data_IF_612844231816
#
_entry.id   IF_612844231816
#
_cell.length_a   1.000
_cell.length_b   1.000
_cell.length_c   1.000
_cell.angle_alpha   90.00
_cell.angle_beta   90.00
_cell.angle_gamma   90.00
#
_symmetry.space_group_name_H-M   'P 1'
#
loop_
_entity.id
_entity.type
_entity.pdbx_description
1 polymer ?
#
# COMPACT_ATOMS: atom_id res chain seq x y z
N UNK A 1 5.87 -13.35 10.12
CA UNK A 1 5.70 -13.16 11.63
C UNK A 1 6.46 -14.04 12.22
N UNK A 2 6.95 -14.11 13.80
CA UNK A 2 7.54 -15.03 14.11
C UNK A 2 8.67 -15.80 13.27
N UNK A 3 9.48 -14.52 12.69
CA UNK A 3 10.58 -14.79 11.88
C UNK A 3 10.47 -15.52 10.69
N UNK A 4 9.41 -15.69 10.12
CA UNK A 4 9.16 -16.27 8.87
C UNK A 4 8.44 -15.85 8.31
N UNK A 5 8.72 -15.50 6.85
CA UNK A 5 8.61 -14.48 5.49
C UNK A 5 6.89 -14.73 5.12
N UNK A 6 5.81 -14.02 5.23
CA UNK A 6 4.85 -13.91 4.83
C UNK A 6 5.37 -13.08 3.47
N UNK A 7 4.58 -13.41 2.73
CA UNK A 7 4.44 -12.59 1.40
C UNK A 7 3.62 -11.57 1.12
N UNK A 8 2.35 -11.68 1.68
CA UNK A 8 0.94 -10.88 1.47
C UNK A 8 0.22 -10.89 3.03
N UNK A 9 0.31 -9.78 3.24
CA UNK A 9 -0.29 -9.71 4.61
C UNK A 9 -1.82 -9.11 4.50
N UNK A 10 -3.15 -9.34 4.65
CA UNK A 10 -4.39 -9.13 4.62
C UNK A 10 -4.95 -8.26 5.74
N UNK A 11 -6.21 -7.82 5.61
CA UNK A 11 -6.84 -6.88 7.07
C UNK A 11 -7.20 -7.83 7.52
N UNK A 12 -6.70 -7.72 9.14
CA UNK A 12 -7.59 -8.99 10.60
C UNK A 12 -6.30 -9.96 10.47
N UNK A 13 -4.71 -9.66 9.77
CA UNK A 13 -3.96 -10.67 9.88
C UNK A 13 -2.99 -9.75 10.89
N UNK A 14 -1.91 -10.82 11.93
CA UNK A 14 -1.72 -9.73 13.24
C UNK A 14 -0.55 -8.91 12.31
N UNK A 15 0.31 -8.21 13.46
CA UNK A 15 0.94 -8.21 12.84
C UNK A 15 1.89 -8.02 12.26
N UNK A 16 2.76 -7.65 11.62
CA UNK A 16 4.08 -7.51 10.65
C UNK A 16 5.29 -7.12 10.38
N UNK A 17 6.29 -7.11 10.45
CA UNK A 17 7.53 -6.45 10.16
C UNK A 17 7.86 -6.23 8.77
N UNK A 18 8.11 -5.38 8.04
CA UNK A 18 8.02 -4.70 6.99
C UNK A 18 9.50 -4.32 6.42
N UNK A 19 10.00 -4.88 5.58
CA UNK A 19 11.71 -4.04 4.87
C UNK A 19 10.86 -3.42 3.93
N UNK A 20 11.75 -1.86 3.67
CA UNK A 20 10.69 -0.81 2.75
C UNK A 20 12.47 -0.35 2.45
N UNK A 21 13.06 -0.79 1.19
CA UNK A 21 13.69 -0.21 0.20
C UNK A 21 13.70 0.77 -0.98
N UNK A 22 14.54 1.96 -0.99
CA UNK A 22 14.94 2.29 -2.10
C UNK A 22 15.83 2.75 -2.53
N UNK A 23 15.73 3.01 -4.24
CA UNK A 23 17.35 3.71 -4.71
C UNK A 23 17.87 4.61 -4.22
N UNK A 24 17.11 5.51 -3.78
CA UNK A 24 17.70 6.81 -3.53
C UNK A 24 17.56 7.70 -1.98
N UNK A 25 17.39 8.25 -1.79
CA UNK A 25 17.09 9.29 -0.74
C UNK A 25 16.04 8.83 0.12
N UNK A 26 16.00 8.07 1.13
CA UNK A 26 15.23 7.30 2.10
C UNK A 26 14.93 8.34 3.09
N UNK A 27 13.81 8.55 2.73
CA UNK A 27 13.16 9.60 4.67
C UNK A 27 13.13 8.88 5.68
N UNK A 28 14.17 9.95 6.93
CA UNK A 28 14.49 9.29 7.78
C UNK A 28 13.38 9.37 8.94
N UNK A 29 13.09 8.16 9.74
CA UNK A 29 12.28 8.03 10.93
C UNK A 29 12.62 8.92 12.13
N UNK A 30 12.02 9.54 12.19
CA UNK A 30 12.01 10.74 13.63
C UNK A 30 12.40 12.44 12.59
N UNK A 31 12.61 12.05 11.62
CA UNK A 31 12.73 13.55 10.99
C UNK A 31 11.46 13.97 9.70
N UNK A 32 11.78 13.07 8.71
CA UNK A 32 10.51 12.81 7.90
C UNK A 32 9.35 12.42 7.94
N UNK A 33 9.44 11.44 9.09
CA UNK A 33 8.05 10.38 9.24
C UNK A 33 8.35 9.92 10.50
N UNK A 34 6.73 10.12 11.17
CA UNK A 34 6.67 9.67 12.51
C UNK A 34 6.29 8.32 13.31
N UNK A 35 5.62 7.80 13.77
CA UNK A 35 4.80 6.40 14.29
C UNK A 35 3.43 6.97 13.83
N UNK A 36 2.56 7.94 14.50
CA UNK A 36 1.12 8.70 14.34
C UNK A 36 1.05 8.67 12.69
N UNK A 37 2.40 8.45 11.70
CA UNK A 37 1.75 8.62 10.36
C UNK A 37 1.65 7.56 9.89
N UNK A 38 0.43 7.51 9.41
CA UNK A 38 -0.26 6.41 8.36
C UNK A 38 0.20 6.05 7.01
N UNK A 39 0.89 5.07 7.32
CA UNK A 39 1.42 4.64 5.19
C UNK A 39 0.37 4.11 4.59
N UNK A 40 0.03 4.19 3.29
CA UNK A 40 -0.91 4.34 2.80
C UNK A 40 0.08 3.65 1.09
N UNK A 41 -0.58 2.54 0.48
CA UNK A 41 -0.09 2.10 -0.74
C UNK A 41 0.64 3.29 -1.85
N UNK A 42 1.50 3.73 -2.53
CA UNK A 42 1.62 5.11 -3.56
C UNK A 42 0.45 4.00 -4.75
N UNK A 43 -0.08 4.94 -4.93
CA UNK A 43 -1.34 4.24 -5.88
C UNK A 43 -1.22 5.28 -6.76
N UNK A 44 -1.10 5.32 -8.47
CA UNK A 44 -1.11 5.83 -9.39
C UNK A 44 -2.13 5.79 -10.75
N UNK A 45 -2.25 6.58 -11.53
CA UNK A 45 -3.64 6.38 -12.78
C UNK A 45 -2.76 4.92 -13.51
N UNK A 46 -1.97 4.77 -13.75
CA UNK A 46 -1.26 3.51 -14.34
C UNK A 46 -1.31 2.60 -13.50
N UNK A 47 -1.28 2.46 -12.49
CA UNK A 47 -1.62 1.26 -11.57
C UNK A 47 -3.14 0.69 -11.31
N UNK A 48 -3.99 1.58 -11.27
CA UNK A 48 -5.58 1.55 -11.40
C UNK A 48 -5.95 0.97 -12.77
N UNK A 49 -5.04 1.35 -14.07
CA UNK A 49 -5.80 0.68 -15.14
C UNK A 49 -5.12 -0.53 -15.45
N UNK A 50 -3.85 -0.80 -14.59
CA UNK A 50 -3.68 -2.12 -15.14
C UNK A 50 -4.30 -3.42 -14.20
N UNK A 51 -5.07 -2.64 -13.04
CA UNK A 51 -5.64 -3.48 -11.94
C UNK A 51 -7.13 -3.99 -12.83
N UNK A 52 -7.27 -2.42 -13.32
CA UNK A 52 -8.56 -2.98 -14.49
C UNK A 52 -8.71 -3.87 -15.86
N UNK A 53 -7.40 -3.74 -15.83
CA UNK A 53 -7.37 -4.74 -17.50
C UNK A 53 -7.05 -6.11 -17.31
N UNK A 54 -5.87 -6.29 -16.21
CA UNK A 54 -5.46 -7.56 -15.84
C UNK A 54 -5.79 -8.57 -14.78
N UNK A 55 -6.33 -7.45 -13.44
CA UNK A 55 -6.58 -7.94 -12.79
C UNK A 55 -7.81 -7.72 -11.59
N UNK A 56 -8.79 -7.53 -12.25
CA UNK A 56 -10.50 -6.97 -12.03
C UNK A 56 -10.86 -8.13 -11.46
N UNK A 57 -10.68 -9.54 -12.05
CA UNK A 57 -11.44 -10.77 -10.88
C UNK A 57 -10.63 -10.88 -9.74
N UNK A 58 -9.10 -10.81 -9.36
CA UNK A 58 -8.55 -11.13 -8.02
C UNK A 58 -8.74 -10.28 -7.35
N UNK A 59 -8.86 -8.60 -7.71
CA UNK A 59 -9.04 -7.76 -6.47
C UNK A 59 -10.77 -7.77 -5.94
N UNK A 60 -10.71 -7.67 -4.62
CA UNK A 60 -12.06 -7.67 -4.13
C UNK A 60 -12.57 -6.40 -4.07
N UNK A 61 -14.50 -6.34 -3.72
CA UNK A 61 -15.09 -5.45 -3.74
C UNK A 61 -14.49 -4.43 -3.01
N UNK A 62 -14.40 -4.65 -1.37
CA UNK A 62 -13.23 -4.06 -0.44
C UNK A 62 -12.14 -3.33 -1.02
N UNK A 63 -10.94 -3.76 -1.82
CA UNK A 63 -9.95 -3.41 -2.00
C UNK A 63 -10.65 -2.36 -3.52
N UNK A 64 -11.42 -2.68 -3.83
CA UNK A 64 -11.91 -1.39 -5.11
C UNK A 64 -12.18 -0.29 -4.49
N UNK A 65 -13.13 -0.63 -3.13
CA UNK A 65 -13.75 0.80 -2.23
C UNK A 65 -12.39 1.46 -1.67
N UNK A 66 -10.94 0.93 -1.52
CA UNK A 66 -10.42 1.37 -0.48
C UNK A 66 -9.28 2.19 -1.90
N UNK A 67 -9.19 1.27 -3.02
CA UNK A 67 -8.58 2.65 -4.25
C UNK A 67 -9.08 3.38 -4.41
N UNK A 68 -10.76 3.80 -4.65
CA UNK A 68 -11.61 4.84 -4.52
C UNK A 68 -11.54 5.93 -3.77
N UNK A 69 -11.27 5.70 -2.12
CA UNK A 69 -10.87 6.62 -1.48
C UNK A 69 -9.21 7.27 -0.83
N UNK A 70 -8.21 5.96 -1.59
CA UNK A 70 -6.95 6.56 -2.10
C UNK A 70 -7.21 7.24 -3.06
N UNK A 71 -7.67 7.63 -4.28
CA UNK A 71 -8.14 7.96 -5.28
C UNK A 71 -8.03 9.54 -5.12
N UNK A 72 -8.92 10.00 -4.03
CA UNK A 72 -9.63 11.06 -3.43
C UNK A 72 -8.29 11.27 -2.63
N UNK A 73 -7.70 11.24 -1.72
CA UNK A 73 -6.54 11.65 -0.84
C UNK A 73 -5.41 11.79 -1.75
N UNK A 74 -5.22 11.13 -2.95
CA UNK A 74 -4.09 11.35 -3.75
C UNK A 74 -4.04 11.96 -4.96
N UNK A 75 -5.35 12.49 -4.76
CA UNK A 75 -5.85 13.47 -6.12
C UNK A 75 -5.59 13.24 -7.78
N UNK A 76 -6.14 11.82 -7.61
CA UNK A 76 -5.20 11.22 -8.91
C UNK A 76 -7.16 11.45 -9.97
N UNK A 77 -6.82 12.09 -10.54
CA UNK A 77 -8.28 12.11 -11.43
C UNK A 77 -8.48 11.11 -12.22
#
# INVERSE_FOLDING_TARGET
>A
RDHKQIPVCKKGQPSVAVKIEMGGHQPTYGRHLEESDSLYSLISRASINCLKEFYRKEVSNDEWQLIIKLKSLFDIN
#
